data_IF_743955563084
#
_entry.id   IF_743955563084
#
_cell.length_a   1.000
_cell.length_b   1.000
_cell.length_c   1.000
_cell.angle_alpha   90.00
_cell.angle_beta   90.00
_cell.angle_gamma   90.00
#
_symmetry.space_group_name_H-M   'P 1'
#
loop_
_entity.id
_entity.type
_entity.pdbx_description
1 polymer ?
#
# COMPACT_ATOMS: atom_id res chain seq x y z
N UNK A 1 -2.74 -29.74 2.41
CA UNK A 1 -2.47 -28.25 3.22
C UNK A 1 -3.77 -27.83 3.69
N UNK A 2 -4.10 -27.74 4.40
CA UNK A 2 -5.74 -27.47 5.28
C UNK A 2 -5.62 -25.63 4.69
N UNK A 3 -5.93 -25.09 3.90
CA UNK A 3 -5.91 -23.52 3.74
C UNK A 3 -6.90 -23.37 5.07
N UNK A 4 -5.84 -22.39 6.31
CA UNK A 4 -6.63 -22.00 6.82
C UNK A 4 -7.37 -20.65 6.84
N UNK A 5 -8.58 -20.58 6.96
CA UNK A 5 -9.13 -19.12 6.27
C UNK A 5 -9.25 -17.75 7.80
N UNK A 6 -7.87 -18.52 8.85
CA UNK A 6 -7.85 -17.61 9.85
C UNK A 6 -6.19 -16.87 9.27
N UNK A 7 -6.17 -15.85 9.79
CA UNK A 7 -4.99 -14.86 9.64
C UNK A 7 -3.87 -15.20 10.36
N UNK A 8 -2.84 -15.95 9.17
CA UNK A 8 -1.85 -16.15 9.66
C UNK A 8 -0.46 -15.53 10.77
N UNK A 9 -0.99 -14.34 10.89
CA UNK A 9 -0.30 -13.42 11.90
C UNK A 9 -0.84 -13.13 13.23
N UNK A 10 -2.35 -13.21 13.61
CA UNK A 10 -2.58 -12.98 14.96
C UNK A 10 -3.43 -14.25 14.97
N UNK A 11 -3.74 -15.41 14.36
CA UNK A 11 -4.19 -16.27 14.45
C UNK A 11 -5.90 -16.65 15.13
N UNK A 12 -6.74 -14.98 15.05
CA UNK A 12 -7.92 -14.81 16.21
C UNK A 12 -8.68 -14.86 14.95
N UNK A 13 -9.01 -14.46 13.82
CA UNK A 13 -10.17 -13.75 13.26
C UNK A 13 -9.85 -14.54 11.59
N UNK A 14 -10.36 -14.76 10.96
CA UNK A 14 -10.61 -15.22 9.72
C UNK A 14 -9.90 -13.41 8.98
N UNK A 15 -9.12 -14.00 8.04
CA UNK A 15 -8.04 -13.04 7.24
C UNK A 15 -9.41 -12.46 5.70
N UNK A 16 -9.50 -11.23 6.41
CA UNK A 16 -9.98 -10.43 4.80
C UNK A 16 -9.18 -9.29 4.70
N UNK A 17 -9.36 -8.30 3.52
CA UNK A 17 -8.47 -7.33 3.66
C UNK A 17 -8.19 -6.17 4.72
N UNK A 18 -9.61 -5.62 5.27
CA UNK A 18 -9.68 -4.54 6.49
C UNK A 18 -9.09 -5.54 7.40
N UNK A 19 -8.99 -6.60 8.16
CA UNK A 19 -8.32 -7.48 8.87
C UNK A 19 -6.74 -7.55 8.57
N UNK A 20 -6.68 -8.21 7.61
CA UNK A 20 -4.91 -7.62 7.07
C UNK A 20 -4.56 -6.45 7.01
N UNK A 21 -5.23 -5.08 6.54
CA UNK A 21 -4.58 -3.81 6.54
C UNK A 21 -4.94 -2.85 7.75
N UNK A 22 -5.52 -3.65 8.44
CA UNK A 22 -6.55 -2.44 9.78
C UNK A 22 -6.68 -3.17 11.38
N UNK A 23 -7.78 -4.70 11.43
CA UNK A 23 -7.67 -4.89 12.26
C UNK A 23 -7.60 -6.12 13.03
N UNK A 24 -6.47 -6.18 12.25
CA UNK A 24 -5.27 -7.40 12.63
C UNK A 24 -4.46 -6.84 14.07
N UNK A 25 -4.20 -7.22 15.02
CA UNK A 25 -2.84 -7.04 16.16
C UNK A 25 -2.23 -6.27 15.34
N UNK A 26 -1.44 -6.98 14.87
CA UNK A 26 -0.24 -6.20 14.06
C UNK A 26 0.10 -4.96 13.31
N UNK A 27 -1.54 -5.10 12.56
CA UNK A 27 -1.77 -3.62 11.84
C UNK A 27 -2.20 -2.55 12.64
N UNK A 28 -3.09 -2.89 13.74
CA UNK A 28 -3.89 -2.15 14.62
C UNK A 28 -2.82 -0.93 15.43
N UNK A 29 -1.60 -2.15 15.65
CA UNK A 29 -0.66 -1.46 17.08
C UNK A 29 0.21 -0.40 15.48
N UNK A 30 0.13 -0.66 14.35
CA UNK A 30 0.90 0.41 13.22
C UNK A 30 0.39 1.68 13.41
N UNK A 31 -1.32 1.52 13.58
CA UNK A 31 -2.16 2.40 12.85
C UNK A 31 -1.70 3.94 14.16
N UNK A 32 -2.13 3.00 15.01
CA UNK A 32 -2.23 3.87 16.52
C UNK A 32 -0.74 4.31 16.67
N UNK A 33 0.33 3.91 16.28
CA UNK A 33 1.91 4.46 16.43
C UNK A 33 2.11 5.65 15.28
N UNK A 34 1.46 5.78 14.19
CA UNK A 34 1.51 6.82 13.28
C UNK A 34 0.21 8.02 13.82
N UNK A 35 -0.86 7.87 14.35
CA UNK A 35 -1.63 8.62 15.44
C UNK A 35 -2.72 8.15 14.52
N UNK A 36 -3.36 7.09 13.96
CA UNK A 36 -4.62 6.76 13.58
C UNK A 36 -5.12 6.17 14.96
N UNK A 37 -5.84 6.66 16.26
CA UNK A 37 -6.39 5.94 17.01
C UNK A 37 -7.84 6.37 17.48
N UNK A 38 -8.47 7.27 16.74
CA UNK A 38 -9.93 7.52 17.10
C UNK A 38 -10.62 6.24 16.72
N UNK A 39 -11.95 5.73 17.52
CA UNK A 39 -12.26 4.58 17.33
C UNK A 39 -13.60 4.47 15.50
N UNK A 40 -13.53 5.53 15.47
CA UNK A 40 -14.27 6.01 13.99
C UNK A 40 -13.29 5.65 12.66
N UNK A 41 -12.01 5.76 12.97
CA UNK A 41 -10.93 4.92 11.99
C UNK A 41 -11.29 3.45 11.98
N UNK A 42 -11.69 3.39 12.90
CA UNK A 42 -11.94 1.12 12.78
C UNK A 42 -13.72 0.91 12.46
N UNK A 43 -14.17 2.04 12.56
CA UNK A 43 -16.04 1.66 12.76
C UNK A 43 -16.42 1.02 11.16
N UNK A 44 -15.66 1.38 9.97
CA UNK A 44 -16.13 0.79 8.95
C UNK A 44 -16.15 -0.46 8.34
N UNK A 45 -17.28 -1.00 8.06
CA UNK A 45 -17.21 -2.90 7.66
C UNK A 45 -17.13 -2.59 6.41
N UNK A 46 -16.78 -1.51 5.30
CA UNK A 46 -16.56 -1.64 3.89
C UNK A 46 -15.61 -1.41 3.46
N UNK A 47 -14.69 -2.07 2.99
CA UNK A 47 -13.04 -1.28 2.59
C UNK A 47 -13.66 -0.62 1.72
N UNK A 48 -13.89 -0.56 0.75
CA UNK A 48 -14.34 0.71 -0.24
C UNK A 48 -14.26 1.72 0.62
N UNK A 49 -15.12 2.05 1.70
CA UNK A 49 -15.62 3.33 2.11
C UNK A 49 -14.41 3.63 3.25
N UNK A 50 -14.29 2.48 3.77
CA UNK A 50 -12.61 3.04 4.27
C UNK A 50 -11.54 3.80 3.85
N UNK A 51 -11.16 3.08 3.02
CA UNK A 51 -10.46 3.79 2.07
C UNK A 51 -10.74 5.04 1.13
N UNK A 52 -11.86 5.24 0.62
CA UNK A 52 -12.13 6.50 0.55
C UNK A 52 -12.17 7.82 1.51
N UNK A 53 -12.80 7.40 2.80
CA UNK A 53 -12.26 8.21 3.84
C UNK A 53 -11.05 8.07 3.93
N UNK A 54 -10.04 7.69 4.16
CA UNK A 54 -8.70 7.34 4.53
C UNK A 54 -7.64 8.30 3.37
N UNK A 55 -8.39 7.88 1.98
CA UNK A 55 -7.64 9.30 0.82
C UNK A 55 -8.32 10.48 0.90
N UNK A 56 -9.82 10.86 1.34
CA UNK A 56 -10.29 11.82 2.12
C UNK A 56 -10.05 13.04 2.35
N UNK A 57 -9.00 12.44 3.57
CA UNK A 57 -9.08 13.14 4.74
C UNK A 57 -7.74 13.59 4.92
N UNK A 58 -7.31 14.87 6.14
CA UNK A 58 -6.19 15.56 5.99
C UNK A 58 -4.63 15.08 5.42
N UNK A 59 -4.83 13.85 6.37
CA UNK A 59 -3.72 13.04 6.38
C UNK A 59 -3.52 11.96 5.75
N UNK A 60 -4.26 12.14 4.47
CA UNK A 60 -4.23 11.14 3.46
C UNK A 60 -2.57 10.69 3.10
N UNK A 61 -1.83 11.25 3.40
CA UNK A 61 -0.03 10.70 2.34
C UNK A 61 0.21 9.63 3.51
N UNK A 62 0.17 10.11 5.15
CA UNK A 62 0.41 9.43 5.91
C UNK A 62 -0.72 8.03 6.36
N UNK A 63 -2.32 7.95 5.62
CA UNK A 63 -2.60 6.79 5.57
C UNK A 63 -2.23 5.87 4.22
N UNK A 64 -1.93 6.87 3.14
CA UNK A 64 -1.42 5.93 1.81
C UNK A 64 -0.27 5.28 2.21
N UNK A 65 0.64 5.94 3.27
CA UNK A 65 1.88 5.11 3.23
C UNK A 65 1.91 4.10 4.80
N UNK A 66 1.12 4.25 5.41
CA UNK A 66 0.44 3.18 6.15
C UNK A 66 -0.05 2.29 5.59
N UNK A 67 -0.64 2.00 4.72
CA UNK A 67 -1.74 1.34 4.53
C UNK A 67 -0.80 0.50 3.58
N UNK A 68 0.30 1.41 2.83
CA UNK A 68 1.06 0.08 1.88
C UNK A 68 1.78 -0.52 2.73
N UNK A 69 2.31 0.05 4.04
CA UNK A 69 3.94 -0.37 5.03
C UNK A 69 2.74 -1.78 5.62
N UNK A 70 1.55 -1.32 6.05
CA UNK A 70 0.76 -1.99 6.70
C UNK A 70 0.66 -3.75 6.15
N UNK A 71 0.33 -3.29 4.57
CA UNK A 71 0.54 -4.98 3.51
C UNK A 71 1.29 -5.42 3.14
N UNK A 72 2.60 -4.28 3.27
CA UNK A 72 3.82 -5.36 2.74
C UNK A 72 4.52 -5.82 4.25
N UNK A 73 4.63 -5.48 5.19
CA UNK A 73 4.52 -6.23 6.65
C UNK A 73 3.98 -7.40 6.89
N UNK A 74 2.63 -7.73 6.03
CA UNK A 74 1.79 -8.51 6.33
C UNK A 74 2.38 -9.47 5.41
N UNK A 75 2.91 -9.02 4.03
CA UNK A 75 3.79 -9.82 3.23
C UNK A 75 4.64 -10.41 3.60
N UNK A 76 6.11 -9.64 4.48
CA UNK A 76 6.64 -10.04 4.99
C UNK A 76 6.52 -11.16 6.11
N UNK A 77 5.63 -11.18 6.83
CA UNK A 77 5.05 -12.08 7.97
C UNK A 77 4.90 -13.35 7.41
N UNK A 78 4.09 -13.44 5.95
CA UNK A 78 3.33 -14.53 6.01
C UNK A 78 4.24 -15.39 4.79
N UNK A 79 4.96 -14.74 4.00
CA UNK A 79 5.87 -14.92 3.11
C UNK A 79 7.38 -15.32 3.40
N UNK A 80 7.97 -14.65 4.09
CA UNK A 80 9.07 -14.59 4.23
C UNK A 80 9.68 -14.85 6.05
N UNK A 81 8.65 -15.18 6.67
CA UNK A 81 8.51 -15.43 8.03
C UNK A 81 8.99 -14.47 8.69
N UNK A 82 9.31 -13.00 8.25
CA UNK A 82 10.31 -12.51 9.03
C UNK A 82 9.11 -11.03 9.60
N UNK A 83 9.52 -10.51 11.00
CA UNK A 83 8.45 -9.32 11.47
C UNK A 83 9.75 -8.17 11.77
N UNK A 84 8.85 -7.26 11.64
CA UNK A 84 9.40 -5.87 11.58
C UNK A 84 8.68 -5.14 12.97
N UNK A 85 10.07 -4.52 13.89
CA UNK A 85 9.51 -4.08 14.86
C UNK A 85 8.79 -2.21 14.40
N UNK A 86 7.62 -2.89 15.26
CA UNK A 86 6.53 -0.87 15.43
C UNK A 86 7.17 0.01 15.07
N UNK A 87 8.80 0.28 15.52
CA UNK A 87 9.64 1.35 15.65
C UNK A 87 10.07 1.56 13.96
N UNK A 88 10.86 0.61 13.65
CA UNK A 88 11.24 0.21 12.42
C UNK A 88 9.95 0.72 11.58
N UNK A 89 9.00 -0.12 11.61
CA UNK A 89 7.72 0.31 10.10
C UNK A 89 7.63 2.18 10.55
N UNK A 90 7.15 2.47 11.86
CA UNK A 90 6.86 4.10 12.13
C UNK A 90 7.71 4.65 11.27
N UNK A 91 9.68 4.30 11.23
CA UNK A 91 10.18 5.21 10.47
C UNK A 91 10.15 4.77 9.07
N UNK A 92 10.00 4.17 8.87
CA UNK A 92 9.90 3.72 7.48
C UNK A 92 9.00 4.22 7.08
N UNK A 93 7.65 4.53 7.33
CA UNK A 93 6.80 5.38 7.20
C UNK A 93 6.69 6.50 6.63
N UNK A 94 7.59 7.13 8.25
CA UNK A 94 7.64 8.55 7.88
C UNK A 94 8.85 8.80 7.01
N UNK A 95 9.70 8.44 6.94
CA UNK A 95 10.82 8.19 5.79
C UNK A 95 10.07 8.18 4.55
N UNK A 96 9.46 7.23 4.08
CA UNK A 96 8.46 7.27 2.54
C UNK A 96 7.26 8.63 2.56
N UNK A 97 6.97 9.32 3.89
CA UNK A 97 6.35 10.17 3.61
C UNK A 97 6.94 11.62 3.07
N UNK A 98 8.16 12.21 3.98
CA UNK A 98 9.22 12.36 3.48
C UNK A 98 9.34 12.62 2.22
N UNK A 99 9.86 11.17 1.59
CA UNK A 99 10.06 10.99 0.01
C UNK A 99 8.92 11.61 -0.78
N UNK A 100 8.09 10.97 -0.46
CA UNK A 100 6.28 11.38 -0.83
C UNK A 100 6.86 13.14 -1.15
N UNK A 101 6.13 13.84 -0.26
CA UNK A 101 6.19 14.71 0.19
C UNK A 101 7.37 15.84 -0.81
N UNK A 102 8.47 15.53 -0.89
CA UNK A 102 9.90 16.23 -1.39
C UNK A 102 9.78 15.74 -2.97
N UNK A 103 8.76 14.86 -3.65
CA UNK A 103 8.99 14.14 -4.69
C UNK A 103 7.92 14.83 -5.41
N UNK A 104 6.71 15.48 -4.95
CA UNK A 104 5.47 16.26 -4.96
C UNK A 104 5.60 17.30 -5.25
N UNK A 105 6.39 18.23 -4.21
CA UNK A 105 6.51 19.42 -3.84
C UNK A 105 7.56 19.74 -5.15
N UNK A 106 9.03 19.17 -5.31
CA UNK A 106 9.35 19.83 -6.90
C UNK A 106 9.05 19.60 -8.08
N UNK A 107 7.67 19.78 -8.24
CA UNK A 107 6.91 20.00 -9.66
C UNK A 107 6.49 21.19 -9.95
N UNK A 108 6.36 21.86 -8.85
CA UNK A 108 5.13 23.15 -8.69
C UNK A 108 6.52 24.48 -9.53
N UNK A 109 7.40 24.61 -9.75
CA UNK A 109 8.06 25.44 -9.68
C UNK A 109 8.91 25.42 -11.20
N UNK A 110 8.58 24.74 -12.04
CA UNK A 110 8.92 24.03 -13.50
C UNK A 110 7.71 23.89 -14.65
N UNK A 111 7.80 24.29 -15.21
CA UNK A 111 6.68 23.78 -16.71
C UNK A 111 7.42 22.89 -17.05
N UNK A 112 6.62 21.50 -16.78
CA UNK A 112 7.14 20.34 -17.27
C UNK A 112 7.40 20.40 -19.05
N UNK A 113 8.92 19.91 -19.25
CA UNK A 113 9.22 20.13 -20.43
C UNK A 113 8.31 19.42 -21.70
N UNK A 114 8.17 19.95 -22.40
CA UNK A 114 7.25 19.26 -23.45
C UNK A 114 7.34 17.93 -23.68
N UNK A 115 6.34 16.63 -23.38
CA UNK A 115 6.42 15.32 -23.22
C UNK A 115 6.03 14.88 -24.69
N UNK A 116 6.95 14.77 -25.74
CA UNK A 116 7.00 14.48 -26.77
C UNK A 116 5.80 12.71 -27.27
N UNK A 117 6.16 12.60 -25.90
CA UNK A 117 5.95 10.61 -26.12
C UNK A 117 4.98 10.98 -24.88
N UNK A 118 3.66 10.88 -24.88
CA UNK A 118 2.87 10.70 -23.38
C UNK A 118 1.59 9.34 -23.59
N UNK A 119 1.70 8.96 -22.65
CA UNK A 119 0.01 7.94 -22.69
C UNK A 119 -1.24 8.96 -22.97
N UNK A 120 -2.01 8.26 -23.76
CA UNK A 120 -2.85 9.45 -24.20
C UNK A 120 -3.64 8.43 -24.68
N UNK A 121 -5.08 8.25 -23.73
CA UNK A 121 -6.27 7.49 -23.83
C UNK A 121 -7.70 8.36 -24.50
N UNK A 122 -7.27 9.35 -24.81
CA UNK A 122 -8.42 10.36 -25.39
C UNK A 122 -8.53 10.71 -26.49
N UNK A 123 -8.08 9.98 -27.57
CA UNK A 123 -7.71 10.32 -29.29
C UNK A 123 -7.85 9.01 -29.74
N UNK A 124 -8.04 7.51 -29.24
CA UNK A 124 -7.91 6.21 -30.47
C UNK A 124 -9.35 5.59 -29.88
N UNK A 125 -9.74 5.23 -30.73
CA UNK A 125 -10.94 4.07 -30.88
C UNK A 125 -9.98 2.91 -30.93
N UNK A 126 -8.98 2.50 -30.03
CA UNK A 126 -8.50 1.14 -29.27
C UNK A 126 -8.22 0.79 -27.92
N UNK A 127 -7.52 -0.33 -27.93
CA UNK A 127 -7.86 -1.30 -26.50
C UNK A 127 -6.44 -0.68 -25.92
N UNK A 128 -6.39 -0.78 -24.51
CA UNK A 128 -4.90 0.22 -24.47
C UNK A 128 -3.81 -1.06 -23.35
N UNK A 129 -3.29 -1.79 -24.12
CA UNK A 129 -2.54 -2.90 -23.19
C UNK A 129 -1.26 -2.36 -22.28
N UNK A 130 -2.04 -2.30 -21.27
CA UNK A 130 -0.61 -1.91 -20.20
C UNK A 130 0.17 -3.26 -19.90
N UNK A 131 1.60 -3.15 -19.65
CA UNK A 131 2.61 -4.33 -19.74
C UNK A 131 3.98 -3.55 -19.25
N UNK A 132 3.84 -4.79 -18.21
CA UNK A 132 5.05 -4.58 -16.89
C UNK A 132 5.85 -5.89 -17.11
N UNK A 133 7.48 -5.98 -16.95
CA UNK A 133 8.09 -7.02 -16.82
C UNK A 133 9.05 -7.19 -15.74
N UNK A 134 8.87 -8.44 -14.71
CA UNK A 134 9.93 -8.24 -13.43
C UNK A 134 11.44 -8.73 -13.63
N UNK A 135 12.46 -8.84 -12.84
CA UNK A 135 13.24 -9.72 -12.60
C UNK A 135 13.60 -9.83 -11.51
N UNK A 136 14.16 -10.89 -10.59
CA UNK A 136 14.71 -10.71 -9.02
C UNK A 136 15.56 -11.83 -9.17
N UNK A 137 16.86 -11.85 -8.48
CA UNK A 137 17.65 -13.11 -7.30
C UNK A 137 18.41 -13.12 -8.50
N UNK A 138 19.41 -14.49 -7.98
CA UNK A 138 20.48 -14.91 -8.24
C UNK A 138 20.24 -16.42 -7.33
N UNK A 139 20.15 -17.40 -9.23
CA UNK A 139 20.20 -17.13 -10.43
C UNK A 139 19.05 -16.15 -11.17
N UNK A 140 19.04 -15.40 -11.94
CA UNK A 140 17.51 -14.91 -12.43
C UNK A 140 16.53 -15.04 -12.78
N UNK A 141 15.41 -14.88 -11.62
CA UNK A 141 14.09 -14.92 -12.81
C UNK A 141 13.77 -14.14 -12.91
N UNK A 142 12.66 -14.02 -14.32
CA UNK A 142 12.26 -13.11 -14.62
C UNK A 142 10.20 -13.38 -14.51
N UNK A 143 9.74 -12.64 -14.61
CA UNK A 143 8.02 -12.65 -15.01
C UNK A 143 7.94 -11.56 -15.95
N UNK A 144 6.66 -11.85 -16.96
CA UNK A 144 6.08 -10.51 -17.47
C UNK A 144 4.58 -10.51 -17.32
N UNK A 145 3.67 -9.49 -17.49
CA UNK A 145 2.88 -9.50 -17.64
C UNK A 145 2.01 -7.68 -17.99
N UNK A 146 0.03 -8.39 -18.38
CA UNK A 146 -0.22 -7.05 -18.95
C UNK A 146 -1.47 -7.29 -18.48
N UNK A 147 -2.37 -6.15 -18.88
CA UNK A 147 -3.69 -5.92 -18.51
C UNK A 147 -4.10 -5.11 -19.69
N UNK A 148 -5.42 -5.11 -20.25
CA UNK A 148 -6.20 -4.53 -20.67
C UNK A 148 -7.13 -4.24 -20.32
#
# INVERSE_FOLDING_TARGET
MTNSVICNRCGDHEESFLHCVRDCRFSTIIWHKIGFTSPSFFSSSSALDWLKEGVGCHRSTIFLAGLWWTWRHRNLMCLNNETWSVYRLSSTINSTIEIICRCLHNDASTSPPTRLVRWNNDNHVCTILNVDGSCIGDPIRTGFGGVI
#
